data_IF_234640962559
#
_entry.id   IF_234640962559
#
_cell.length_a   1.000
_cell.length_b   1.000
_cell.length_c   1.000
_cell.angle_alpha   90.00
_cell.angle_beta   90.00
_cell.angle_gamma   90.00
#
_symmetry.space_group_name_H-M   'P 1'
#
loop_
_entity.id
_entity.type
_entity.pdbx_description
1 polymer ?
#
# COMPACT_ATOMS: atom_id res chain seq x y z
N UNK A 1 -15.04 2.98 -38.00
CA UNK A 1 -14.45 2.10 -39.00
C UNK A 1 -14.23 2.88 -40.03
N UNK A 2 -15.49 3.84 -40.95
CA UNK A 2 -15.44 4.89 -41.80
C UNK A 2 -14.54 5.91 -41.62
N UNK A 3 -14.56 6.66 -40.44
CA UNK A 3 -13.38 8.03 -39.82
C UNK A 3 -12.23 7.20 -39.89
N UNK A 4 -11.74 6.42 -39.39
CA UNK A 4 -10.44 6.20 -39.49
C UNK A 4 -10.29 5.93 -40.62
N UNK A 5 -10.34 5.16 -41.73
CA UNK A 5 -10.17 5.37 -43.08
C UNK A 5 -10.19 6.26 -43.69
N UNK A 6 -10.98 7.38 -43.08
CA UNK A 6 -10.71 8.33 -43.68
C UNK A 6 -9.74 9.44 -43.76
N UNK A 7 -9.57 9.02 -42.61
CA UNK A 7 -8.49 10.05 -42.12
C UNK A 7 -6.87 9.51 -42.29
N UNK A 8 -6.92 7.77 -42.93
CA UNK A 8 -5.83 7.18 -42.98
C UNK A 8 -5.22 7.92 -44.39
N UNK A 9 -6.08 7.97 -45.66
CA UNK A 9 -6.30 7.69 -46.59
C UNK A 9 -6.27 9.62 -46.82
N UNK A 10 -6.67 10.27 -46.54
CA UNK A 10 -6.73 11.54 -47.11
C UNK A 10 -6.45 12.62 -46.30
N UNK A 11 -6.05 12.25 -44.66
CA UNK A 11 -5.53 12.89 -43.75
C UNK A 11 -6.63 13.58 -43.47
N UNK A 12 -7.74 13.76 -43.40
CA UNK A 12 -9.19 14.40 -43.22
C UNK A 12 -9.81 13.95 -41.77
N UNK A 13 -9.94 14.72 -40.66
CA UNK A 13 -10.35 14.23 -39.30
C UNK A 13 -12.32 14.49 -39.52
N UNK A 14 -13.04 13.56 -39.07
CA UNK A 14 -14.20 14.08 -38.88
C UNK A 14 -14.61 14.58 -37.37
N UNK A 15 -15.37 15.21 -37.92
CA UNK A 15 -16.04 16.49 -36.55
C UNK A 15 -16.72 15.52 -35.66
N UNK A 16 -17.05 14.10 -35.86
CA UNK A 16 -17.91 13.20 -35.05
C UNK A 16 -16.54 12.30 -34.08
N UNK A 17 -15.53 12.45 -34.21
CA UNK A 17 -14.43 11.69 -33.77
C UNK A 17 -14.24 12.21 -32.23
N UNK A 18 -13.98 11.69 -31.60
CA UNK A 18 -14.00 12.30 -30.16
C UNK A 18 -12.24 13.52 -30.26
N UNK A 19 -12.23 14.21 -29.72
CA UNK A 19 -11.23 15.40 -29.76
C UNK A 19 -9.63 14.84 -29.58
N UNK A 20 -9.72 13.98 -28.34
CA UNK A 20 -8.65 12.97 -27.48
C UNK A 20 -7.51 12.19 -29.05
N UNK A 21 -9.19 11.34 -29.40
CA UNK A 21 -8.83 10.31 -30.21
C UNK A 21 -8.15 11.08 -31.67
N UNK A 22 -9.03 12.34 -31.96
CA UNK A 22 -8.17 12.93 -33.30
C UNK A 22 -6.96 13.30 -33.07
N UNK A 23 -6.40 14.19 -31.90
CA UNK A 23 -5.49 14.92 -31.68
C UNK A 23 -4.01 13.64 -31.37
N UNK A 24 -4.52 12.09 -31.05
CA UNK A 24 -3.43 10.75 -30.88
C UNK A 24 -3.45 9.86 -32.60
N UNK A 25 -4.46 9.79 -32.90
CA UNK A 25 -4.11 10.05 -34.54
C UNK A 25 -3.48 10.51 -34.91
N UNK A 26 -3.35 12.14 -34.88
CA UNK A 26 -2.26 13.10 -35.75
C UNK A 26 -0.78 12.93 -34.69
N UNK A 27 -0.70 12.42 -33.51
CA UNK A 27 0.69 12.30 -33.24
C UNK A 27 1.10 11.22 -33.49
N UNK A 28 0.15 9.75 -33.61
CA UNK A 28 0.48 8.66 -34.20
C UNK A 28 0.86 8.73 -35.58
N UNK A 29 0.46 9.35 -36.47
CA UNK A 29 0.94 9.53 -37.99
C UNK A 29 2.08 9.73 -37.96
N UNK A 30 2.13 11.43 -36.94
CA UNK A 30 3.53 12.16 -37.10
C UNK A 30 4.90 11.47 -37.00
N UNK A 31 4.70 10.51 -35.94
CA UNK A 31 5.63 9.48 -35.54
C UNK A 31 5.66 8.20 -36.55
N UNK A 32 4.74 7.96 -37.13
CA UNK A 32 4.86 7.15 -38.16
C UNK A 32 4.35 5.75 -37.96
N UNK A 33 3.80 6.02 -36.66
CA UNK A 33 3.89 4.30 -35.90
C UNK A 33 3.31 3.45 -37.14
N UNK A 34 3.48 1.92 -37.22
CA UNK A 34 2.49 0.93 -37.51
C UNK A 34 1.18 1.06 -37.48
N UNK A 35 0.58 0.59 -38.32
CA UNK A 35 -0.97 0.70 -37.77
C UNK A 35 -1.75 -0.51 -38.41
N UNK A 36 -1.47 -1.63 -39.15
CA UNK A 36 -2.00 -2.61 -40.00
C UNK A 36 -2.15 -3.72 -38.66
N UNK A 37 -1.18 -3.90 -38.15
CA UNK A 37 -0.58 -5.02 -37.44
C UNK A 37 -0.11 -4.82 -36.25
N UNK A 38 0.26 -5.01 -34.91
CA UNK A 38 0.46 -4.82 -33.73
C UNK A 38 2.06 -5.32 -33.93
N UNK A 39 2.54 -3.83 -33.90
CA UNK A 39 4.19 -3.82 -33.85
C UNK A 39 4.81 -4.76 -32.85
N UNK A 40 6.20 -4.77 -32.90
CA UNK A 40 7.23 -5.54 -31.48
C UNK A 40 6.67 -4.39 -30.74
N UNK A 41 6.60 -4.72 -29.76
CA UNK A 41 6.52 -3.95 -28.16
C UNK A 41 8.11 -3.71 -27.54
N UNK A 42 8.05 -3.12 -26.78
CA UNK A 42 9.37 -2.68 -26.11
C UNK A 42 8.58 -3.38 -24.88
N UNK A 43 10.03 -4.61 -24.45
CA UNK A 43 9.51 -5.78 -23.33
C UNK A 43 10.84 -5.87 -22.49
N UNK A 44 10.50 -5.96 -21.12
CA UNK A 44 11.43 -6.21 -20.39
C UNK A 44 11.86 -7.68 -20.37
N UNK A 45 13.34 -7.73 -20.48
CA UNK A 45 13.74 -8.88 -20.11
C UNK A 45 13.59 -10.13 -19.59
N UNK A 46 13.64 -11.14 -19.24
CA UNK A 46 12.81 -12.04 -17.93
C UNK A 46 13.54 -11.99 -16.73
N UNK A 47 14.49 -11.71 -16.57
CA UNK A 47 15.39 -11.24 -15.24
C UNK A 47 14.41 -9.87 -14.51
N UNK A 48 14.24 -8.97 -15.49
CA UNK A 48 13.55 -7.37 -15.34
C UNK A 48 12.13 -8.22 -15.10
N UNK A 49 11.42 -9.19 -15.86
CA UNK A 49 10.09 -9.04 -15.69
C UNK A 49 9.74 -9.79 -13.98
N UNK A 50 11.35 -10.78 -13.59
CA UNK A 50 10.61 -11.28 -11.84
C UNK A 50 11.36 -9.86 -10.86
N UNK A 51 11.76 -9.17 -11.31
CA UNK A 51 12.13 -8.24 -10.51
C UNK A 51 10.90 -7.21 -10.49
N UNK A 52 10.28 -6.54 -11.19
CA UNK A 52 9.08 -6.14 -11.61
C UNK A 52 8.22 -6.80 -10.95
N UNK A 53 7.63 -7.87 -11.29
CA UNK A 53 6.62 -8.70 -10.68
C UNK A 53 6.45 -8.78 -8.80
N UNK A 54 8.14 -8.75 -8.64
CA UNK A 54 8.50 -8.49 -7.06
C UNK A 54 8.05 -7.59 -6.68
N UNK A 55 8.49 -6.33 -7.28
CA UNK A 55 8.36 -4.96 -6.59
C UNK A 55 6.67 -4.35 -7.01
N UNK A 56 6.08 -5.13 -7.88
CA UNK A 56 4.54 -5.05 -7.62
C UNK A 56 3.40 -6.04 -7.03
N UNK A 57 4.26 -6.92 -6.19
CA UNK A 57 3.20 -8.37 -5.55
C UNK A 57 2.11 -7.84 -4.69
N UNK A 58 2.58 -6.98 -4.05
CA UNK A 58 1.40 -6.29 -2.64
C UNK A 58 0.40 -5.35 -3.97
N UNK A 59 0.29 -4.94 -4.63
CA UNK A 59 -0.63 -4.69 -5.59
C UNK A 59 -1.35 -5.83 -6.30
N UNK A 60 -0.33 -6.65 -6.81
CA UNK A 60 -1.16 -7.94 -7.41
C UNK A 60 -2.26 -8.67 -6.79
N UNK A 61 -1.52 -9.32 -5.95
CA UNK A 61 -2.47 -9.41 -4.98
C UNK A 61 -3.74 -8.91 -4.47
N UNK A 62 -3.81 -7.95 -3.97
CA UNK A 62 -5.08 -6.91 -4.13
C UNK A 62 -5.79 -7.02 -4.97
N UNK A 63 -5.58 -7.11 -6.43
CA UNK A 63 -6.10 -6.95 -7.55
C UNK A 63 -6.55 -8.43 -8.09
N UNK A 64 -6.07 -9.37 -7.55
CA UNK A 64 -6.15 -10.44 -7.57
C UNK A 64 -7.26 -11.37 -7.25
N UNK A 65 -7.78 -10.81 -6.03
CA UNK A 65 -8.76 -10.55 -4.95
C UNK A 65 -9.72 -9.98 -5.78
N UNK A 66 -10.07 -9.06 -6.15
CA UNK A 66 -10.94 -8.33 -6.80
C UNK A 66 -11.48 -8.86 -8.42
N UNK A 67 -10.48 -9.35 -9.01
CA UNK A 67 -10.72 -10.12 -10.26
C UNK A 67 -11.23 -11.57 -9.42
N UNK A 68 -11.05 -12.17 -8.98
CA UNK A 68 -11.81 -13.76 -8.22
C UNK A 68 -12.94 -13.11 -8.31
N UNK A 69 -13.62 -12.16 -7.56
CA UNK A 69 -14.56 -11.66 -6.98
C UNK A 69 -15.69 -11.33 -7.77
N UNK A 70 -15.06 -10.98 -9.11
CA UNK A 70 -15.46 -10.55 -10.41
C UNK A 70 -15.43 -11.25 -11.76
N UNK A 71 -14.83 -12.31 -11.37
CA UNK A 71 -14.35 -13.60 -12.61
C UNK A 71 -15.73 -14.03 -13.01
N UNK A 72 -16.96 -13.86 -12.75
CA UNK A 72 -18.12 -14.46 -13.69
C UNK A 72 -18.52 -13.05 -14.09
N UNK A 73 -18.01 -12.01 -14.06
CA UNK A 73 -18.98 -10.91 -14.83
C UNK A 73 -17.50 -10.74 -16.33
N UNK A 74 -16.37 -11.07 -15.90
CA UNK A 74 -15.08 -11.14 -17.06
C UNK A 74 -15.97 -12.27 -17.87
N UNK A 75 -16.27 -13.39 -17.59
CA UNK A 75 -16.46 -14.46 -18.11
C UNK A 75 -17.35 -14.57 -18.77
N UNK A 76 -18.61 -14.09 -18.40
CA UNK A 76 -20.15 -13.50 -19.49
C UNK A 76 -19.81 -12.68 -20.50
N UNK A 77 -18.91 -11.85 -20.61
CA UNK A 77 -18.53 -10.82 -21.09
C UNK A 77 -17.78 -10.49 -22.33
N UNK A 78 -17.20 -11.78 -21.87
CA UNK A 78 -15.53 -12.23 -22.56
C UNK A 78 -14.67 -10.81 -22.48
N UNK A 79 -14.48 -10.45 -21.22
CA UNK A 79 -13.38 -9.50 -20.99
C UNK A 79 -12.42 -9.92 -20.70
N UNK A 80 -11.10 -8.98 -20.63
CA UNK A 80 -9.80 -9.43 -20.17
C UNK A 80 -9.55 -8.52 -19.68
N UNK A 81 -8.67 -8.20 -18.93
CA UNK A 81 -8.09 -6.91 -18.09
C UNK A 81 -6.29 -7.04 -17.65
N UNK A 82 -6.21 -5.58 -18.01
CA UNK A 82 -4.88 -5.03 -17.91
C UNK A 82 -4.57 -4.44 -16.77
N UNK A 83 -3.55 -4.81 -15.51
CA UNK A 83 -2.68 -4.07 -14.54
C UNK A 83 -1.74 -3.84 -15.10
N UNK A 84 -1.56 -2.10 -15.52
CA UNK A 84 -0.07 -1.72 -16.10
C UNK A 84 0.47 -0.42 -15.16
N UNK A 85 1.87 -0.29 -15.11
CA UNK A 85 2.99 0.52 -14.32
C UNK A 85 2.65 1.67 -14.81
N UNK A 86 2.88 2.96 -13.92
CA UNK A 86 3.47 4.28 -14.35
C UNK A 86 3.85 4.63 -15.38
N UNK A 87 5.15 3.71 -15.74
CA UNK A 87 5.56 3.66 -16.69
C UNK A 87 5.36 3.19 -17.98
N UNK A 88 4.14 2.08 -18.31
CA UNK A 88 3.07 1.92 -19.32
C UNK A 88 3.70 0.26 -19.27
N UNK A 89 4.09 -0.24 -18.44
CA UNK A 89 4.60 -2.06 -18.64
C UNK A 89 3.53 -2.89 -18.14
N UNK A 90 3.15 -3.54 -18.76
CA UNK A 90 2.26 -5.01 -18.14
C UNK A 90 2.44 -5.81 -16.91
N UNK A 91 1.90 -5.16 -15.56
CA UNK A 91 2.20 -6.28 -14.52
C UNK A 91 1.65 -7.53 -14.19
N UNK A 92 0.23 -7.43 -15.06
CA UNK A 92 -0.25 -8.58 -14.91
C UNK A 92 -1.48 -8.38 -16.43
N UNK A 93 -1.79 -9.62 -16.84
CA UNK A 93 -2.69 -10.24 -17.85
C UNK A 93 -3.56 -11.00 -16.98
N UNK A 94 -5.43 -10.74 -16.79
CA UNK A 94 -6.00 -11.40 -16.12
C UNK A 94 -6.78 -11.95 -17.82
N UNK A 95 -6.10 -13.03 -18.80
CA UNK A 95 -6.63 -12.96 -19.84
C UNK A 95 -7.69 -14.54 -19.85
N UNK A 96 -9.08 -14.54 -20.41
CA UNK A 96 -9.89 -15.41 -20.41
C UNK A 96 -8.81 -16.99 -21.41
N UNK A 97 -9.17 -17.88 -20.98
CA UNK A 97 -8.32 -18.90 -21.47
C UNK A 97 -8.24 -18.85 -23.45
N UNK A 98 -9.64 -18.45 -23.81
CA UNK A 98 -9.23 -18.31 -25.15
C UNK A 98 -8.55 -17.36 -25.69
N UNK A 99 -8.53 -16.08 -24.98
CA UNK A 99 -7.46 -14.96 -25.45
C UNK A 99 -6.30 -15.32 -25.02
N UNK A 100 -5.56 -15.98 -23.96
CA UNK A 100 -4.41 -16.39 -23.73
C UNK A 100 -3.87 -17.66 -25.44
N UNK A 101 -5.17 -18.13 -26.20
CA UNK A 101 -4.01 -18.81 -27.46
C UNK A 101 -3.94 -17.53 -28.22
N UNK A 102 -4.63 -16.11 -28.16
CA UNK A 102 -4.81 -15.40 -29.56
C UNK A 102 -3.69 -14.47 -29.36
N UNK A 103 -3.39 -13.90 -27.84
CA UNK A 103 -2.28 -12.47 -27.32
C UNK A 103 -1.86 -13.75 -26.71
N UNK A 104 -0.38 -13.69 -26.87
CA UNK A 104 0.52 -14.16 -26.43
C UNK A 104 0.58 -13.43 -25.08
N UNK A 105 2.06 -13.68 -24.08
CA UNK A 105 1.74 -13.45 -22.37
C UNK A 105 2.39 -11.82 -22.72
N UNK A 106 1.14 -10.55 -22.93
CA UNK A 106 2.13 -9.45 -23.23
C UNK A 106 2.80 -9.40 -21.66
N UNK A 107 2.78 -9.89 -20.67
CA UNK A 107 3.76 -9.44 -19.04
C UNK A 107 4.60 -8.75 -19.59
N UNK A 108 4.89 -7.81 -18.87
CA UNK A 108 6.66 -6.76 -19.52
C UNK A 108 6.49 -6.85 -20.57
N UNK A 109 5.35 -6.33 -21.27
CA UNK A 109 5.11 -5.44 -22.78
C UNK A 109 4.59 -3.88 -22.32
N UNK A 110 5.73 -2.82 -22.87
CA UNK A 110 4.84 -1.83 -23.01
C UNK A 110 4.26 -1.27 -23.77
N UNK A 111 3.04 -0.52 -23.00
CA UNK A 111 1.92 -0.44 -23.88
C UNK A 111 1.48 1.34 -24.17
N UNK A 112 2.43 1.65 -24.22
CA UNK A 112 2.26 3.89 -24.30
C UNK A 112 1.54 3.82 -25.73
N UNK A 113 1.33 5.45 -26.00
CA UNK A 113 1.35 5.44 -26.81
C UNK A 113 2.11 5.41 -27.98
N UNK A 114 3.61 5.81 -27.76
CA UNK A 114 4.56 5.65 -28.76
C UNK A 114 4.93 4.28 -29.06
N UNK A 115 4.08 2.99 -29.17
CA UNK A 115 4.13 1.61 -28.88
C UNK A 115 3.53 0.87 -29.40
N UNK A 116 1.84 1.49 -28.62
CA UNK A 116 1.17 0.72 -29.59
C UNK A 116 -0.11 1.82 -29.99
N UNK A 117 0.11 2.98 -30.19
CA UNK A 117 -0.12 4.29 -30.84
C UNK A 117 -1.69 4.17 -29.92
N UNK A 118 -2.94 5.02 -30.77
CA UNK A 118 -3.88 5.41 -30.14
C UNK A 118 -4.60 4.70 -29.33
N UNK A 119 -4.72 4.29 -28.28
CA UNK A 119 -5.65 3.65 -27.43
C UNK A 119 -6.20 4.13 -26.00
N UNK A 120 -7.59 3.01 -25.50
CA UNK A 120 -8.31 3.68 -24.32
C UNK A 120 -7.07 4.04 -23.07
N UNK A 121 -6.02 3.17 -23.04
CA UNK A 121 -5.00 3.10 -22.15
C UNK A 121 -4.17 4.70 -22.26
N UNK A 122 -4.08 5.03 -23.46
CA UNK A 122 -2.70 6.25 -24.14
C UNK A 122 -3.87 7.52 -23.64
N UNK A 123 -4.99 7.33 -23.61
CA UNK A 123 -5.73 8.28 -23.25
C UNK A 123 -6.32 8.78 -22.01
N UNK A 124 -6.97 7.40 -21.28
CA UNK A 124 -6.90 7.82 -20.23
C UNK A 124 -5.93 7.97 -19.21
N UNK A 125 -4.46 7.75 -19.92
CA UNK A 125 -3.12 8.53 -19.10
C UNK A 125 -2.54 9.50 -19.49
N UNK A 126 -2.70 10.38 -20.60
CA UNK A 126 -2.73 11.59 -20.92
C UNK A 126 -3.86 12.61 -20.49
N UNK A 127 -4.91 12.09 -20.36
CA UNK A 127 -5.97 13.23 -19.94
C UNK A 127 -5.95 13.20 -18.52
N UNK A 128 -5.78 11.93 -17.52
CA UNK A 128 -5.89 11.42 -15.92
C UNK A 128 -7.34 11.31 -16.12
N UNK A 129 -8.23 10.65 -17.20
CA UNK A 129 -9.54 10.39 -16.68
C UNK A 129 -9.52 9.14 -17.29
N UNK A 130 -10.91 8.16 -16.79
CA UNK A 130 -11.46 6.92 -17.42
C UNK A 130 -11.72 7.52 -19.10
N UNK A 131 -11.55 6.08 -19.88
CA UNK A 131 -11.76 6.61 -21.04
C UNK A 131 -11.87 5.08 -21.96
N UNK A 132 -13.42 5.12 -22.38
CA UNK A 132 -14.06 3.85 -23.43
C UNK A 132 -13.89 4.53 -24.74
N UNK A 133 -12.82 3.82 -25.37
CA UNK A 133 -12.77 3.73 -26.78
C UNK A 133 -13.35 2.49 -27.33
N UNK A 134 -13.97 2.57 -28.98
CA UNK A 134 -14.41 1.64 -29.57
C UNK A 134 -13.14 0.92 -30.57
N UNK A 135 -13.29 0.22 -31.24
CA UNK A 135 -11.98 -0.57 -31.76
C UNK A 135 -11.93 0.34 -33.08
N UNK A 136 -12.85 0.78 -33.82
CA UNK A 136 -12.63 1.79 -35.12
C UNK A 136 -11.76 2.98 -34.33
N UNK A 137 -11.50 3.43 -33.36
CA UNK A 137 -11.21 4.36 -32.79
C UNK A 137 -9.44 4.35 -32.49
N UNK A 138 -9.29 3.13 -32.19
CA UNK A 138 -7.79 2.70 -32.13
C UNK A 138 -6.99 2.53 -33.22
N UNK A 139 -5.51 3.02 -32.75
CA UNK A 139 -4.58 3.18 -33.96
C UNK A 139 -4.09 1.91 -34.62
N UNK A 140 -4.36 0.63 -33.71
CA UNK A 140 -4.13 -0.32 -35.03
C UNK A 140 -5.31 -1.09 -35.37
N UNK A 141 -5.21 -1.63 -36.00
CA UNK A 141 -6.08 -2.22 -36.84
C UNK A 141 -6.81 -3.88 -36.53
N UNK A 142 -5.85 -4.30 -36.10
CA UNK A 142 -5.83 -5.75 -35.46
C UNK A 142 -6.78 -5.44 -34.35
N UNK A 143 -6.84 -4.42 -33.63
CA UNK A 143 -7.95 -3.78 -32.24
C UNK A 143 -8.73 -3.41 -32.61
N UNK A 144 -9.50 -3.21 -34.04
CA UNK A 144 -10.43 -2.83 -34.49
C UNK A 144 -12.12 -3.33 -34.01
N UNK A 145 -11.82 -4.97 -34.01
CA UNK A 145 -12.37 -6.18 -33.68
C UNK A 145 -13.07 -5.67 -32.37
N UNK A 146 -12.72 -5.07 -31.44
CA UNK A 146 -13.02 -5.10 -29.83
C UNK A 146 -12.86 -3.82 -29.66
N UNK A 147 -13.51 -4.21 -27.84
CA UNK A 147 -13.80 -2.53 -27.53
C UNK A 147 -12.66 -2.66 -26.19
N UNK A 148 -12.30 -1.24 -25.90
CA UNK A 148 -11.51 -1.34 -24.70
C UNK A 148 -12.02 -0.08 -23.69
N UNK A 149 -11.97 -0.12 -22.44
CA UNK A 149 -12.06 0.39 -21.29
C UNK A 149 -10.79 0.68 -20.27
N UNK A 150 -10.23 2.17 -20.16
CA UNK A 150 -8.92 2.15 -19.24
C UNK A 150 -9.50 3.56 -18.23
N UNK A 151 -8.94 3.05 -17.26
CA UNK A 151 -8.57 4.21 -15.87
C UNK A 151 -7.33 4.09 -15.13
N UNK A 152 -6.64 5.16 -15.30
CA UNK A 152 -5.91 5.91 -14.18
C UNK A 152 -5.81 5.70 -13.20
N UNK A 153 -4.96 4.87 -12.11
CA UNK A 153 -4.94 4.69 -10.49
C UNK A 153 -4.04 5.64 -10.01
N UNK A 154 -4.87 6.44 -8.87
CA UNK A 154 -4.26 7.87 -8.99
C UNK A 154 -3.92 7.60 -7.36
N UNK A 155 -2.38 7.79 -6.56
CA UNK A 155 -2.68 8.22 -5.13
C UNK A 155 -1.79 9.16 -4.85
N UNK A 156 -2.32 10.59 -4.24
CA UNK A 156 -1.95 11.70 -4.17
C UNK A 156 -1.95 12.87 -5.11
N UNK A 157 -2.76 12.46 -6.12
CA UNK A 157 -2.75 13.14 -7.55
C UNK A 157 -1.77 12.51 -8.73
N UNK A 158 -1.37 11.78 -8.56
CA UNK A 158 -0.07 11.07 -9.30
C UNK A 158 -0.61 9.56 -9.74
N UNK A 159 -0.57 9.44 -11.39
CA UNK A 159 -1.18 8.46 -11.35
C UNK A 159 0.01 7.09 -11.24
N UNK A 160 -0.35 6.35 -10.59
CA UNK A 160 0.79 4.80 -10.21
C UNK A 160 0.63 3.61 -10.83
N UNK A 161 -0.65 3.63 -11.44
CA UNK A 161 -1.34 2.57 -12.21
C UNK A 161 -2.29 2.62 -13.30
N UNK A 162 -2.66 2.03 -14.37
CA UNK A 162 -4.03 2.41 -15.16
C UNK A 162 -4.26 0.68 -15.02
N UNK A 163 -5.17 0.49 -15.10
CA UNK A 163 -6.09 -0.75 -15.04
C UNK A 163 -7.27 -0.36 -16.50
N UNK A 164 -7.14 -1.61 -17.58
CA UNK A 164 -7.95 -1.55 -18.88
C UNK A 164 -8.18 -3.00 -18.85
N UNK A 165 -9.57 -2.88 -18.89
CA UNK A 165 -10.58 -3.63 -20.10
C UNK A 165 -10.84 -3.61 -20.91
N UNK A 166 -10.94 -4.73 -21.79
CA UNK A 166 -11.33 -5.40 -23.14
C UNK A 166 -11.36 -6.46 -23.57
N UNK A 167 -12.31 -6.23 -24.68
CA UNK A 167 -12.97 -7.43 -25.22
C UNK A 167 -12.81 -7.28 -26.39
N UNK A 168 -12.61 -8.70 -27.47
CA UNK A 168 -12.34 -8.84 -28.82
C UNK A 168 -13.99 -9.02 -29.11
N UNK A 169 -14.80 -9.18 -28.77
CA UNK A 169 -16.55 -9.24 -28.89
C UNK A 169 -17.59 -8.12 -28.90
N UNK A 170 -17.48 -7.37 -29.90
CA UNK A 170 -18.17 -6.23 -29.65
C UNK A 170 -19.83 -6.41 -29.24
N UNK A 171 -20.04 -7.49 -29.74
CA UNK A 171 -21.63 -7.76 -29.51
C UNK A 171 -22.31 -7.64 -28.02
N UNK A 172 -23.11 -6.82 -27.58
CA UNK A 172 -23.58 -6.73 -26.54
C UNK A 172 -22.97 -6.36 -25.22
N UNK A 173 -21.74 -5.98 -25.75
CA UNK A 173 -20.98 -5.66 -24.30
C UNK A 173 -21.78 -4.06 -23.80
N UNK A 174 -22.28 -4.47 -22.63
CA UNK A 174 -23.18 -3.15 -21.54
C UNK A 174 -22.18 -2.53 -21.01
N UNK A 175 -21.92 -1.24 -21.74
CA UNK A 175 -20.76 0.11 -21.74
C UNK A 175 -21.17 0.26 -19.96
N UNK A 176 -22.54 0.47 -19.86
CA UNK A 176 -22.67 1.04 -18.07
C UNK A 176 -22.39 0.33 -17.35
N UNK A 177 -22.30 -0.82 -17.45
CA UNK A 177 -21.93 -2.06 -16.41
C UNK A 177 -20.29 -2.09 -16.75
N UNK A 178 -19.75 -2.53 -17.76
CA UNK A 178 -18.10 -2.22 -17.69
C UNK A 178 -17.95 -1.10 -17.08
N UNK A 179 -17.96 0.25 -17.67
CA UNK A 179 -17.77 1.29 -17.17
C UNK A 179 -18.23 1.45 -15.44
N UNK A 180 -19.18 0.61 -14.95
CA UNK A 180 -19.32 0.67 -13.41
C UNK A 180 -18.13 -0.05 -12.62
N UNK A 181 -18.09 -1.03 -13.46
CA UNK A 181 -17.18 -2.35 -12.53
C UNK A 181 -15.64 -1.60 -12.58
N UNK A 182 -15.23 -0.90 -13.71
CA UNK A 182 -14.07 -0.23 -13.63
C UNK A 182 -13.76 0.68 -13.17
N UNK A 183 -14.56 1.62 -12.63
CA UNK A 183 -14.69 2.43 -11.90
C UNK A 183 -14.91 2.10 -10.49
N UNK A 184 -15.37 0.96 -10.19
CA UNK A 184 -15.39 0.42 -8.62
C UNK A 184 -14.02 0.00 -8.26
N UNK A 185 -13.28 -0.94 -9.45
CA UNK A 185 -11.95 -1.38 -9.18
C UNK A 185 -11.15 -0.58 -8.95
N UNK A 186 -10.93 0.85 -10.20
CA UNK A 186 -10.34 1.45 -9.73
C UNK A 186 -10.26 2.56 -8.29
N UNK A 187 -11.19 2.69 -7.76
CA UNK A 187 -11.66 3.02 -6.76
C UNK A 187 -10.98 2.29 -5.58
N UNK A 188 -11.69 1.29 -5.64
CA UNK A 188 -11.00 0.04 -4.08
C UNK A 188 -9.33 -0.26 -4.25
N UNK A 189 -8.89 0.25 -5.63
CA UNK A 189 -7.36 -0.11 -5.67
C UNK A 189 -6.81 1.09 -4.92
N UNK A 190 -7.68 2.55 -5.08
CA UNK A 190 -6.84 3.59 -4.83
C UNK A 190 -7.09 3.35 -3.34
N UNK A 191 -8.12 3.27 -2.68
CA UNK A 191 -8.61 3.01 -1.77
C UNK A 191 -7.58 2.26 -0.83
N UNK A 192 -6.75 1.16 -0.97
CA UNK A 192 -6.44 0.48 -0.44
C UNK A 192 -4.70 0.72 -0.53
N UNK A 193 -4.40 1.53 -1.65
CA UNK A 193 -2.62 1.94 -1.36
C UNK A 193 -2.81 3.28 -0.33
N UNK A 194 -4.05 3.98 -0.50
CA UNK A 194 -3.90 5.19 0.22
C UNK A 194 -3.81 4.62 1.79
N UNK A 195 -4.09 3.57 2.04
CA UNK A 195 -4.41 3.05 3.42
C UNK A 195 -2.77 2.22 3.19
N UNK A 196 -2.17 1.61 2.81
CA UNK A 196 -1.02 1.17 2.70
C UNK A 196 -0.26 2.46 3.03
N UNK A 197 -0.73 3.83 2.74
CA UNK A 197 0.86 5.12 2.80
C UNK A 197 0.28 5.39 4.24
N UNK A 198 -1.10 5.51 4.27
CA UNK A 198 -1.29 5.73 6.25
C UNK A 198 -0.96 4.87 6.82
N UNK A 199 -1.28 3.41 6.58
CA UNK A 199 -0.34 2.57 7.59
C UNK A 199 0.83 2.62 7.67
N UNK A 200 1.68 2.73 6.86
CA UNK A 200 3.40 3.21 6.71
C UNK A 200 3.38 3.84 7.70
N UNK A 201 2.82 5.37 7.38
CA UNK A 201 3.55 6.53 8.23
C UNK A 201 3.00 6.23 10.06
N UNK A 202 1.62 5.54 9.93
CA UNK A 202 1.52 5.21 11.27
C UNK A 202 2.17 4.32 12.17
N UNK A 203 3.28 2.97 11.15
CA UNK A 203 4.07 2.18 12.12
C UNK A 203 5.42 2.90 12.50
N UNK A 204 5.47 4.04 11.86
CA UNK A 204 6.67 5.29 11.78
C UNK A 204 6.68 5.57 12.87
N UNK A 205 5.39 6.33 13.15
CA UNK A 205 4.92 7.23 14.17
C UNK A 205 5.42 6.94 15.51
N UNK A 206 4.16 5.61 15.69
CA UNK A 206 4.10 4.48 17.02
C UNK A 206 5.59 3.93 16.87
N UNK A 207 6.76 3.90 16.00
CA UNK A 207 7.85 3.10 16.52
C UNK A 207 8.94 4.41 16.93
N UNK A 208 8.63 5.28 16.77
CA UNK A 208 9.46 6.65 17.19
C UNK A 208 8.91 7.13 18.63
N UNK A 209 7.68 6.81 18.92
CA UNK A 209 7.16 6.87 20.36
C UNK A 209 7.74 6.40 21.51
N UNK A 210 8.19 7.59 22.64
CA UNK A 210 9.23 6.38 23.72
C UNK A 210 7.53 5.98 24.92
N UNK A 211 7.01 4.90 24.33
CA UNK A 211 6.05 4.02 24.69
C UNK A 211 6.02 2.68 24.33
N UNK A 212 5.86 1.77 24.80
CA UNK A 212 5.22 0.55 23.97
C UNK A 212 3.77 0.61 24.06
N UNK A 213 3.30 0.35 22.76
CA UNK A 213 2.06 0.41 22.51
C UNK A 213 1.27 -1.00 21.85
N UNK A 214 0.09 -1.38 22.58
CA UNK A 214 0.08 -2.66 22.10
C UNK A 214 -1.32 -2.76 21.58
N UNK A 215 -1.84 -3.27 20.40
CA UNK A 215 -3.37 -3.55 20.39
C UNK A 215 -3.99 -4.72 20.52
N UNK A 216 -4.59 -4.81 20.91
CA UNK A 216 -5.29 -6.09 21.41
C UNK A 216 -6.78 -6.40 21.11
N UNK A 217 -7.00 -7.35 20.52
CA UNK A 217 -8.56 -7.70 19.89
C UNK A 217 -9.44 -7.84 21.27
N UNK A 218 -10.77 -8.07 20.96
CA UNK A 218 -11.49 -8.83 21.49
C UNK A 218 -11.36 -9.81 22.04
N UNK A 219 -10.72 -10.87 21.24
CA UNK A 219 -10.60 -12.09 21.55
C UNK A 219 -9.37 -12.20 22.35
N UNK A 220 -9.06 -11.47 23.12
CA UNK A 220 -7.54 -11.01 24.24
C UNK A 220 -5.98 -11.29 23.40
N UNK A 221 -6.04 -11.74 21.86
CA UNK A 221 -5.05 -11.46 20.83
C UNK A 221 -4.34 -10.30 20.88
N UNK A 222 -3.44 -10.29 20.61
CA UNK A 222 -2.09 -9.46 19.71
C UNK A 222 -2.18 -9.11 18.98
N UNK A 223 -3.10 -8.40 18.31
CA UNK A 223 -3.06 -7.75 17.35
C UNK A 223 -1.88 -6.81 16.45
N UNK A 224 -1.24 -5.52 16.98
CA UNK A 224 -0.13 -4.89 16.79
C UNK A 224 0.19 -4.60 18.36
N UNK A 225 1.79 -4.57 17.78
CA UNK A 225 2.45 -3.71 19.01
C UNK A 225 3.70 -3.27 17.76
N UNK A 226 4.25 -2.04 18.87
CA UNK A 226 5.03 -1.19 18.14
C UNK A 226 6.97 -1.82 18.91
N UNK A 227 7.78 -1.60 18.15
CA UNK A 227 9.02 -1.75 18.55
C UNK A 227 9.35 -1.42 20.50
N UNK A 228 8.83 -1.17 20.75
CA UNK A 228 9.11 -0.81 22.30
C UNK A 228 7.81 -1.96 23.08
N UNK A 229 6.61 -1.95 22.23
CA UNK A 229 6.45 -3.42 22.85
C UNK A 229 6.78 -4.44 22.78
N UNK A 230 7.29 -4.82 21.28
CA UNK A 230 8.25 -5.69 21.19
C UNK A 230 9.31 -6.64 21.96
N UNK A 231 10.33 -5.45 22.74
CA UNK A 231 11.09 -5.80 22.86
C UNK A 231 10.66 -6.30 24.61
N UNK A 232 9.90 -5.68 25.08
CA UNK A 232 9.36 -6.56 26.11
C UNK A 232 8.51 -8.05 26.22
N UNK A 233 8.24 -7.96 24.56
CA UNK A 233 7.45 -9.67 24.64
C UNK A 233 8.70 -10.41 24.09
N UNK A 234 9.48 -10.34 24.24
CA UNK A 234 10.70 -11.13 23.78
C UNK A 234 10.21 -12.32 22.72
N UNK A 235 9.69 -11.97 21.54
CA UNK A 235 9.31 -12.80 20.88
C UNK A 235 7.95 -13.44 20.86
N UNK A 236 7.15 -13.73 22.21
CA UNK A 236 6.45 -14.48 22.37
C UNK A 236 5.07 -13.85 21.48
N UNK A 237 4.00 -14.33 21.27
CA UNK A 237 2.83 -13.48 20.69
C UNK A 237 1.93 -12.97 21.90
N UNK A 238 1.54 -13.71 22.75
CA UNK A 238 0.51 -12.72 23.49
C UNK A 238 1.19 -12.28 25.17
N UNK A 239 0.27 -11.11 25.54
CA UNK A 239 0.68 -10.57 26.50
C UNK A 239 0.89 -11.38 28.05
N UNK A 240 -0.21 -12.54 27.89
CA UNK A 240 -0.32 -13.05 29.03
C UNK A 240 0.70 -14.46 29.04
N UNK A 241 1.33 -14.70 28.13
CA UNK A 241 2.50 -15.41 28.22
C UNK A 241 3.72 -14.96 28.90
N UNK A 242 3.70 -13.31 29.11
CA UNK A 242 5.11 -12.89 28.88
C UNK A 242 4.75 -11.93 30.31
N UNK A 243 3.71 -11.44 30.75
CA UNK A 243 3.45 -10.51 31.87
C UNK A 243 2.54 -11.62 33.00
N UNK A 244 3.46 -11.86 34.20
CA UNK A 244 3.04 -12.78 35.11
C UNK A 244 1.49 -12.22 36.10
N UNK A 245 1.50 -10.88 35.90
CA UNK A 245 0.20 -10.37 36.58
C UNK A 245 -0.81 -9.75 35.34
N UNK A 246 -0.88 -10.03 34.25
CA UNK A 246 -1.66 -9.73 32.96
C UNK A 246 -3.08 -9.23 33.52
N UNK A 247 -3.50 -10.21 34.27
CA UNK A 247 -4.89 -10.28 34.86
C UNK A 247 -5.39 -8.63 35.77
N UNK A 248 -4.51 -8.02 36.25
CA UNK A 248 -3.86 -7.03 37.15
C UNK A 248 -4.50 -5.42 36.09
N UNK A 249 -3.94 -5.92 34.74
CA UNK A 249 -4.08 -4.84 33.83
C UNK A 249 -5.41 -4.87 32.92
N UNK A 250 -5.72 -3.29 32.96
CA UNK A 250 -7.07 -3.17 32.88
C UNK A 250 -7.62 -3.27 31.58
N UNK A 251 -6.79 -4.26 30.86
CA UNK A 251 -7.64 -4.56 29.22
C UNK A 251 -9.03 -5.27 29.39
N UNK A 252 -9.12 -6.14 30.17
CA UNK A 252 -10.71 -6.59 30.00
C UNK A 252 -11.49 -5.79 30.30
N UNK A 253 -11.48 -4.79 31.31
CA UNK A 253 -12.46 -3.75 31.49
C UNK A 253 -12.25 -2.95 30.25
N UNK A 254 -11.15 -2.47 29.63
CA UNK A 254 -11.62 -1.50 28.35
C UNK A 254 -11.88 -2.43 27.10
N UNK A 255 -12.01 -3.84 26.96
CA UNK A 255 -12.65 -4.30 26.37
C UNK A 255 -14.01 -4.59 26.51
N UNK A 256 -14.57 -3.90 28.08
CA UNK A 256 -16.05 -3.81 28.31
C UNK A 256 -16.50 -2.92 28.36
N UNK A 257 -15.71 -1.64 27.58
CA UNK A 257 -15.67 -0.36 27.53
C UNK A 257 -15.36 0.71 28.45
N UNK A 258 -14.84 0.62 29.45
CA UNK A 258 -14.09 1.01 30.53
C UNK A 258 -12.83 1.71 30.65
N UNK A 259 -12.48 2.43 30.13
CA UNK A 259 -10.87 3.56 29.91
C UNK A 259 -10.21 3.49 31.38
N UNK A 260 -9.07 3.52 31.23
CA UNK A 260 -7.92 3.79 31.94
C UNK A 260 -7.05 4.73 31.52
N UNK A 261 -7.40 6.25 32.25
CA UNK A 261 -6.17 7.18 32.15
C UNK A 261 -5.07 7.10 32.86
N UNK A 262 -3.67 7.13 32.34
CA UNK A 262 -2.49 7.52 33.07
C UNK A 262 -2.33 6.88 34.69
N UNK A 263 -2.45 5.50 34.14
CA UNK A 263 -2.13 4.76 35.97
C UNK A 263 -1.03 4.11 35.94
N UNK A 264 -0.21 4.54 36.68
CA UNK A 264 0.68 3.64 37.86
C UNK A 264 0.05 2.19 37.93
N UNK A 265 0.98 1.36 36.89
CA UNK A 265 0.79 -0.01 36.17
C UNK A 265 1.68 -0.75 36.97
N UNK A 266 2.44 -2.20 37.21
CA UNK A 266 3.53 -2.69 37.20
C UNK A 266 3.35 -3.36 36.38
N UNK A 267 4.45 -3.72 35.48
CA UNK A 267 4.40 -4.59 34.59
C UNK A 267 5.42 -5.80 35.03
N UNK A 268 4.98 -7.12 35.34
CA UNK A 268 6.15 -8.12 35.85
C UNK A 268 6.22 -8.76 34.45
N UNK A 269 7.74 -9.44 34.28
CA UNK A 269 7.95 -10.57 33.17
C UNK A 269 8.59 -11.81 34.30
N UNK A 270 9.17 -12.35 34.18
CA UNK A 270 10.06 -13.70 35.01
C UNK A 270 11.39 -12.75 35.31
N UNK A 271 12.16 -11.76 34.17
CA UNK A 271 13.16 -11.34 34.48
C UNK A 271 13.61 -9.88 35.12
N UNK A 272 11.90 -9.34 34.93
CA UNK A 272 11.99 -7.99 34.65
C UNK A 272 10.64 -7.11 35.02
N UNK A 273 10.98 -6.47 36.23
CA UNK A 273 9.66 -5.17 36.13
C UNK A 273 9.69 -4.01 35.96
N UNK A 274 8.33 -3.14 35.03
CA UNK A 274 8.25 -2.48 34.49
C UNK A 274 7.62 -1.68 35.02
N UNK A 275 7.68 -0.26 35.59
CA UNK A 275 7.11 0.52 36.62
C UNK A 275 6.41 1.78 35.79
N UNK A 276 5.03 1.83 35.16
CA UNK A 276 5.01 2.12 34.34
C UNK A 276 3.55 3.56 34.37
N UNK A 277 3.30 4.45 33.61
CA UNK A 277 2.35 4.87 33.43
C UNK A 277 1.67 4.27 31.99
N UNK A 278 0.32 4.27 32.79
CA UNK A 278 -0.25 3.25 31.54
C UNK A 278 -1.61 3.75 31.01
N UNK A 279 -1.85 3.69 30.16
CA UNK A 279 -3.59 4.05 29.43
C UNK A 279 -4.16 3.03 28.51
N UNK A 280 -4.99 2.77 28.88
CA UNK A 280 -5.56 1.43 28.05
C UNK A 280 -7.05 2.02 27.68
N UNK A 281 -7.10 2.33 26.52
CA UNK A 281 -8.41 2.75 25.55
C UNK A 281 -8.75 1.73 25.12
N UNK A 282 -10.76 2.18 25.05
CA UNK A 282 -11.53 0.89 24.08
C UNK A 282 -11.23 1.81 22.87
N UNK A 283 -11.26 0.53 21.83
CA UNK A 283 -11.62 1.03 20.15
C UNK A 283 -12.68 0.59 19.95
N UNK A 284 -13.74 1.73 19.26
CA UNK A 284 -14.91 1.25 18.95
C UNK A 284 -14.95 1.40 17.65
N UNK A 285 -16.10 0.53 16.94
CA UNK A 285 -16.65 0.66 15.57
C UNK A 285 -18.25 1.06 16.09
N UNK A 286 -17.99 2.24 15.40
CA UNK A 286 -19.83 2.21 15.79
C UNK A 286 -19.86 2.30 17.20
N UNK A 287 -21.10 1.54 17.79
CA UNK A 287 -21.27 1.56 19.17
C UNK A 287 -20.68 0.30 20.23
N UNK A 288 -19.99 -0.69 19.12
CA UNK A 288 -19.52 -1.92 19.96
C UNK A 288 -18.18 -1.64 20.06
N UNK A 289 -17.62 -2.09 20.82
CA UNK A 289 -15.88 -2.58 21.57
C UNK A 289 -15.64 -3.48 21.10
N UNK A 290 -14.46 -3.34 19.53
CA UNK A 290 -13.72 -4.06 19.19
C UNK A 290 -12.38 -4.53 19.06
N UNK A 291 -11.88 -3.41 20.25
CA UNK A 291 -10.48 -3.75 20.30
C UNK A 291 -10.06 -2.57 21.55
N UNK A 292 -8.78 -2.99 22.35
CA UNK A 292 -8.25 -2.43 23.52
C UNK A 292 -6.85 -1.68 22.83
N UNK A 293 -6.28 -0.12 23.06
CA UNK A 293 -5.39 0.44 22.73
C UNK A 293 -4.77 -0.06 24.13
N UNK A 294 -3.72 -0.28 24.34
CA UNK A 294 -2.60 0.05 25.61
C UNK A 294 -1.52 0.75 25.56
N UNK A 295 -0.97 2.24 25.69
CA UNK A 295 0.27 2.70 26.06
C UNK A 295 0.53 2.39 27.66
N UNK A 296 2.02 2.17 27.16
CA UNK A 296 2.67 1.97 28.51
C UNK A 296 3.84 2.61 28.10
N UNK A 297 4.21 3.72 29.32
CA UNK A 297 5.35 4.47 29.54
C UNK A 297 5.93 4.24 30.60
N UNK A 298 6.97 3.83 30.34
CA UNK A 298 8.42 4.07 31.62
C UNK A 298 8.36 5.25 32.26
N UNK A 299 7.87 4.93 33.87
CA UNK A 299 8.22 6.00 34.69
C UNK A 299 9.62 6.70 34.75
N UNK A 300 10.79 5.79 34.67
CA UNK A 300 12.53 6.12 34.74
C UNK A 300 12.84 6.87 33.17
N UNK A 301 12.31 6.18 32.13
CA UNK A 301 12.42 6.93 30.73
C UNK A 301 11.58 8.43 30.49
N UNK A 302 10.90 8.44 31.40
CA UNK A 302 9.84 9.83 31.79
C UNK A 302 10.65 10.63 32.56
N UNK A 303 11.20 10.24 33.75
CA UNK A 303 12.37 11.39 34.77
C UNK A 303 13.17 11.67 34.20
N UNK A 304 13.76 10.83 33.07
CA UNK A 304 14.96 11.07 31.75
C UNK A 304 15.12 12.33 30.89
N UNK A 305 13.62 11.70 29.78
CA UNK A 305 13.35 13.46 29.45
C UNK A 305 12.89 14.28 30.11
N UNK A 306 12.44 14.44 31.09
CA UNK A 306 12.22 15.94 31.43
C UNK A 306 13.45 16.20 32.64
N UNK A 307 14.61 15.37 32.93
CA UNK A 307 15.88 16.13 33.16
C UNK A 307 16.49 15.92 32.21
N UNK A 308 16.62 15.75 30.69
CA UNK A 308 16.72 16.69 29.62
C UNK A 308 16.04 17.99 29.60
N UNK A 309 14.75 17.83 29.51
CA UNK A 309 13.96 18.84 28.67
C UNK A 309 14.35 20.41 30.13
N UNK A 310 14.55 20.21 31.24
CA UNK A 310 14.78 20.81 32.36
C UNK A 310 16.04 21.31 32.52
N UNK A 311 17.01 20.56 31.82
CA UNK A 311 18.65 21.10 32.07
C UNK A 311 19.12 20.25 33.40
N UNK A 312 18.52 19.82 34.02
CA UNK A 312 19.30 18.75 34.76
C UNK A 312 19.52 17.69 35.13
N UNK A 313 19.61 17.10 33.35
CA UNK A 313 20.84 16.09 33.30
C UNK A 313 22.11 16.47 33.30
N UNK A 314 23.07 16.16 33.57
CA UNK A 314 24.37 15.85 34.11
C UNK A 314 24.82 16.37 32.68
N UNK A 315 25.67 17.13 32.16
CA UNK A 315 26.26 17.34 31.43
C UNK A 315 27.67 16.04 30.90
N UNK A 316 27.81 15.28 32.09
CA UNK A 316 28.96 14.69 32.19
C UNK A 316 28.15 13.47 32.90
N UNK A 317 27.85 11.96 32.55
CA UNK A 317 27.81 10.67 33.45
C UNK A 317 29.36 9.85 33.50
N UNK A 318 29.25 9.27 34.77
CA UNK A 318 30.31 8.42 35.18
C UNK A 318 31.01 7.53 34.28
N UNK A 319 30.05 7.29 32.93
CA UNK A 319 30.20 6.33 31.81
C UNK A 319 31.01 7.42 30.72
N UNK A 320 30.74 8.60 30.85
CA UNK A 320 31.84 9.90 29.68
C UNK A 320 33.16 10.07 30.27
N UNK A 321 33.64 9.15 31.39
CA UNK A 321 34.93 9.65 31.69
C UNK A 321 35.77 8.80 31.54
N UNK A 322 36.46 9.00 30.98
CA UNK A 322 38.04 8.49 29.85
C UNK A 322 39.00 7.85 31.20
N UNK A 323 38.72 6.81 31.16
CA UNK A 323 40.02 6.15 32.20
C UNK A 323 39.65 4.50 31.84
N UNK A 324 40.96 4.14 31.46
CA UNK A 324 40.83 2.31 31.90
C UNK A 324 41.63 1.59 32.59
N UNK A 325 42.22 2.36 33.94
CA UNK A 325 42.77 1.16 34.84
C UNK A 325 41.99 0.63 35.79
N UNK A 326 42.72 -0.29 36.47
CA UNK A 326 41.91 -0.90 37.14
C UNK A 326 41.36 -0.34 38.31
N UNK A 327 42.15 0.73 39.04
CA UNK A 327 41.65 1.91 39.73
C UNK A 327 40.50 2.57 39.37
N UNK A 328 40.36 2.87 38.26
CA UNK A 328 39.39 4.19 37.76
C UNK A 328 38.28 3.20 37.70
N UNK A 329 38.22 1.89 36.67
CA UNK A 329 37.35 1.15 36.97
C UNK A 329 36.16 0.87 38.26
N UNK A 330 37.27 0.82 38.98
CA UNK A 330 36.74 0.01 40.60
C UNK A 330 36.01 1.36 41.25
N UNK A 331 36.67 2.75 41.15
CA UNK A 331 36.09 3.78 41.24
C UNK A 331 34.87 4.47 41.11
N UNK A 332 35.11 3.79 39.10
CA UNK A 332 33.69 4.37 38.72
C UNK A 332 32.31 3.07 38.92
N UNK A 333 32.50 2.29 39.33
CA UNK A 333 31.83 0.54 39.92
C UNK A 333 31.31 1.39 41.30
N UNK A 334 31.86 2.36 42.29
CA UNK A 334 32.08 2.36 43.73
C UNK A 334 31.12 3.67 43.38
N UNK A 335 31.24 4.41 42.74
CA UNK A 335 30.60 5.86 42.74
C UNK A 335 28.89 5.66 41.87
N UNK A 336 29.28 4.82 40.90
CA UNK A 336 27.90 3.67 40.45
C UNK A 336 26.70 3.62 42.01
N UNK A 337 27.03 2.38 42.36
CA UNK A 337 26.68 2.07 43.60
C UNK A 337 26.06 3.19 44.68
N UNK A 338 27.27 3.93 44.72
CA UNK A 338 26.56 4.73 45.54
C UNK A 338 25.54 6.00 45.60
N UNK A 339 25.76 5.87 44.15
CA UNK A 339 24.78 7.19 43.51
C UNK A 339 23.34 6.49 43.71
N UNK A 340 23.43 4.85 43.82
CA UNK A 340 21.94 4.32 43.84
C UNK A 340 21.53 4.36 45.54
N UNK A 341 21.84 4.44 46.38
CA UNK A 341 21.76 4.50 47.63
C UNK A 341 20.87 5.95 48.01
N UNK A 342 20.11 5.47 49.03
CA UNK A 342 19.68 6.86 49.61
C UNK A 342 20.35 7.49 50.20
N UNK A 343 21.73 7.03 50.73
CA UNK A 343 23.11 7.79 51.82
C UNK A 343 22.84 9.14 51.17
N UNK A 344 23.04 10.36 52.06
CA UNK A 344 23.76 11.42 51.33
C UNK A 344 25.31 11.36 51.21
N UNK A 345 25.95 11.61 50.61
CA UNK A 345 27.37 11.80 50.02
C UNK A 345 27.87 13.40 51.29
#
# INVERSE_FOLDING_TARGET
ASYYRKFMEDGVIDPNVHPWVAESWQRCRAMKLPHETMPKLNTLSREEIVEHQKTHEFIVKYVDGLYEQSKQHFNIHNLSMLLIDEDGYVIKNYALPFFQRVIEDIQGMRVLEEDVGTSSISIAREHNVPFLMFGPEMWIKDSHSGDACSAPICVNGKIRYIISFFSLDQNDLPYDLLLSLLLTMKYSIEQHLSMLEYWSIYQLMMNELPVAVYWIGQDEQLKYCNNNAQKRLDGKKNLEDVFLNYEHIPIKKALQGVPTHRREITWITQDRTYEDITTVMPIKVGSEVESALVMSMSIEDLKTTIAHATGYSSRYSLYSMVGETSEFLALQHKASRIARSDNNI
#
